data_IF_195874670788
#
_entry.id   IF_195874670788
#
_cell.length_a   1.000
_cell.length_b   1.000
_cell.length_c   1.000
_cell.angle_alpha   90.00
_cell.angle_beta   90.00
_cell.angle_gamma   90.00
#
_symmetry.space_group_name_H-M   'P 1'
#
loop_
_entity.id
_entity.type
_entity.pdbx_description
1 polymer ?
#
# COMPACT_ATOMS: atom_id res chain seq x y z
N UNK A 1 -13.63 9.19 10.66
CA UNK A 1 -13.26 7.90 11.23
C UNK A 1 -12.39 7.55 12.09
N UNK A 2 -12.01 6.35 13.43
CA UNK A 2 -10.92 6.63 14.10
C UNK A 2 -9.88 6.24 13.74
N UNK A 3 -8.93 7.36 13.76
CA UNK A 3 -7.41 6.84 13.48
C UNK A 3 -6.75 5.02 13.20
N UNK A 4 -7.47 4.84 14.23
CA UNK A 4 -6.96 3.18 14.33
C UNK A 4 -7.39 2.42 12.95
N UNK A 5 -8.82 2.78 12.48
CA UNK A 5 -9.69 1.82 11.15
C UNK A 5 -8.55 2.49 9.98
N UNK A 6 -8.02 4.22 10.18
CA UNK A 6 -7.73 4.33 8.91
C UNK A 6 -5.99 3.38 8.78
N UNK A 7 -5.29 2.82 9.63
CA UNK A 7 -4.21 2.71 9.90
C UNK A 7 -4.40 1.08 9.55
N UNK A 8 -5.55 0.35 9.89
CA UNK A 8 -5.81 -1.15 9.24
C UNK A 8 -6.28 -0.83 7.65
N UNK A 9 -7.07 0.17 7.64
CA UNK A 9 -7.34 0.31 6.06
C UNK A 9 -6.34 0.26 4.74
N UNK A 10 -5.31 1.07 5.57
CA UNK A 10 -3.62 1.32 4.64
C UNK A 10 -2.93 -0.33 4.65
N UNK A 11 -3.12 -0.97 5.67
CA UNK A 11 -2.47 -1.92 5.83
C UNK A 11 -3.04 -3.45 5.14
N UNK A 12 -4.27 -3.57 5.26
CA UNK A 12 -5.21 -4.62 4.11
C UNK A 12 -4.64 -3.80 2.96
N UNK A 13 -4.79 -2.18 2.25
CA UNK A 13 -4.78 -2.20 0.69
C UNK A 13 -3.38 -2.56 0.39
N UNK A 14 -2.32 -2.76 1.12
CA UNK A 14 -1.23 -3.20 1.08
C UNK A 14 -0.94 -4.55 0.72
N UNK A 15 -1.51 -5.59 2.06
CA UNK A 15 -1.84 -6.50 1.90
C UNK A 15 -2.92 -7.22 0.32
N UNK A 16 -3.67 -6.40 -0.19
CA UNK A 16 -4.44 -7.14 -1.18
C UNK A 16 -3.59 -6.68 -2.27
N UNK A 17 -2.89 -5.57 -2.09
CA UNK A 17 -1.58 -5.40 -3.59
C UNK A 17 -0.73 -6.39 -3.84
N UNK A 18 -0.10 -6.87 -2.60
CA UNK A 18 0.89 -8.18 -2.38
C UNK A 18 0.18 -9.43 -2.66
N UNK A 19 -0.82 -9.59 -2.61
CA UNK A 19 -1.58 -10.92 -2.48
C UNK A 19 -1.96 -10.92 -4.13
N UNK A 20 -2.28 -9.89 -4.70
CA UNK A 20 -2.52 -9.95 -6.32
C UNK A 20 -0.91 -9.74 -7.38
N UNK A 21 -0.29 -9.34 -6.90
CA UNK A 21 0.97 -9.78 -7.25
C UNK A 21 1.53 -11.34 -7.40
N UNK A 22 1.83 -11.48 -6.19
CA UNK A 22 2.28 -13.16 -6.17
C UNK A 22 1.69 -13.46 -6.52
N UNK A 23 -0.04 -14.02 -6.15
CA UNK A 23 -0.93 -14.11 -6.79
C UNK A 23 -0.88 -14.54 -8.56
N UNK A 24 -0.53 -13.81 -9.01
CA UNK A 24 -0.43 -13.50 -10.69
C UNK A 24 1.09 -14.03 -10.60
N UNK A 25 2.07 -14.04 -9.83
CA UNK A 25 3.44 -14.62 -10.49
C UNK A 25 3.63 -16.12 -10.52
N UNK A 26 2.82 -16.29 -8.90
CA UNK A 26 2.32 -18.13 -8.84
C UNK A 26 1.12 -18.77 -9.85
N UNK A 27 0.81 -17.86 -10.63
CA UNK A 27 -0.26 -18.39 -11.19
C UNK A 27 -1.81 -18.64 -10.98
N UNK A 28 -1.76 -18.17 -9.55
CA UNK A 28 -3.03 -18.67 -8.49
C UNK A 28 -4.28 -18.58 -9.30
N UNK A 29 -4.12 -17.00 -10.25
CA UNK A 29 -5.17 -16.65 -11.33
C UNK A 29 -4.94 -15.68 -12.43
N UNK A 30 -5.09 -16.06 -13.63
CA UNK A 30 -4.82 -15.78 -15.15
C UNK A 30 -5.76 -14.53 -15.21
N UNK A 31 -4.83 -13.52 -16.08
CA UNK A 31 -5.44 -12.09 -15.94
C UNK A 31 -5.02 -11.93 -17.22
N UNK A 32 -5.90 -11.69 -18.55
CA UNK A 32 -6.21 -11.56 -19.45
C UNK A 32 -5.30 -10.42 -20.25
N UNK A 33 -4.94 -9.27 -19.01
CA UNK A 33 -4.43 -7.94 -19.11
C UNK A 33 -3.92 -7.89 -17.78
N UNK A 34 -2.71 -8.14 -17.38
CA UNK A 34 -1.53 -8.58 -16.47
C UNK A 34 -1.00 -6.71 -16.55
N UNK A 35 -1.11 -5.87 -17.18
CA UNK A 35 -0.70 -4.47 -17.06
C UNK A 35 -2.01 -3.58 -16.16
N UNK A 36 -3.27 -4.21 -16.70
CA UNK A 36 -4.26 -3.96 -15.49
C UNK A 36 -4.18 -4.32 -14.21
N UNK A 37 -3.86 -6.00 -13.58
CA UNK A 37 -3.66 -6.03 -12.42
C UNK A 37 -2.67 -5.06 -11.85
N UNK A 38 -1.50 -4.76 -12.80
CA UNK A 38 -0.29 -3.98 -12.74
C UNK A 38 -0.75 -2.56 -11.49
N UNK A 39 -1.62 -1.86 -12.52
CA UNK A 39 -1.99 -0.72 -12.67
C UNK A 39 -2.80 -0.77 -11.50
N UNK A 40 -3.93 -1.86 -11.19
CA UNK A 40 -4.81 -1.84 -9.74
C UNK A 40 -3.92 -2.08 -8.52
N UNK A 41 -3.17 -2.33 -8.59
CA UNK A 41 -1.59 -3.20 -7.56
C UNK A 41 -1.10 -1.46 -6.86
N UNK A 42 -0.62 -1.06 -7.97
CA UNK A 42 -0.19 0.21 -7.99
C UNK A 42 -1.11 1.37 -7.22
N UNK A 43 -2.53 1.39 -7.68
CA UNK A 43 -3.14 2.45 -7.54
C UNK A 43 -3.66 1.92 -5.47
N UNK A 44 -4.06 0.47 -5.34
CA UNK A 44 -3.97 0.35 -4.05
C UNK A 44 -3.01 0.95 -2.99
N UNK A 45 -1.20 0.90 -3.45
CA UNK A 45 0.03 1.32 -2.55
C UNK A 45 -0.04 2.95 -2.42
N UNK A 46 -0.64 3.81 -3.49
CA UNK A 46 -0.59 4.99 -3.94
C UNK A 46 -1.80 5.58 -2.77
N UNK A 47 -3.04 4.60 -2.81
CA UNK A 47 -4.05 5.08 -1.90
C UNK A 47 -3.72 4.90 -0.10
N UNK A 48 -3.09 3.51 0.12
CA UNK A 48 -2.71 3.17 1.21
C UNK A 48 -1.47 4.28 1.42
N UNK A 49 -0.49 5.09 0.78
CA UNK A 49 0.56 5.72 1.01
C UNK A 49 -0.15 7.35 1.55
N UNK A 50 -1.74 7.70 0.64
CA UNK A 50 -2.34 8.57 0.37
C UNK A 50 -2.73 8.56 1.95
N UNK A 51 -3.34 8.12 2.61
CA UNK A 51 -4.14 7.58 4.10
C UNK A 51 -2.97 7.52 4.51
N UNK A 52 -1.67 7.14 4.53
CA UNK A 52 -1.07 6.96 5.57
C UNK A 52 -0.30 8.69 5.43
N UNK A 53 -0.48 9.61 4.38
CA UNK A 53 -0.03 11.42 4.67
C UNK A 53 -1.04 11.78 5.39
N UNK A 54 -1.85 11.29 4.97
CA UNK A 54 -3.19 12.07 5.54
C UNK A 54 -3.12 12.05 7.39
N UNK A 55 -2.99 11.16 7.74
CA UNK A 55 -3.23 10.32 9.20
C UNK A 55 -1.67 11.53 9.52
N UNK A 56 -0.56 11.87 9.08
CA UNK A 56 0.41 12.04 9.51
C UNK A 56 0.26 13.78 9.72
N UNK A 57 -0.45 14.57 8.60
CA UNK A 57 -0.68 15.60 8.63
C UNK A 57 -2.19 16.14 9.23
N UNK A 58 -2.39 15.35 9.89
CA UNK A 58 -4.07 15.33 10.88
C UNK A 58 -3.09 15.89 12.71
N UNK A 59 -3.62 17.48 12.98
CA UNK A 59 -3.11 18.07 13.93
C UNK A 59 -4.27 17.67 14.96
N UNK A 60 -4.00 16.57 15.36
CA UNK A 60 -4.57 16.08 16.90
C UNK A 60 -3.78 14.27 16.71
N UNK A 61 -3.04 14.29 16.34
CA UNK A 61 -2.47 12.42 16.21
C UNK A 61 -1.80 11.99 17.19
N UNK A 62 -2.19 11.26 17.58
CA UNK A 62 -1.36 10.87 19.04
C UNK A 62 0.41 11.02 18.79
N UNK A 63 1.43 10.91 18.92
CA UNK A 63 2.76 10.76 18.77
C UNK A 63 3.43 9.28 18.27
N UNK A 64 2.76 8.52 18.82
CA UNK A 64 2.93 7.40 18.39
C UNK A 64 2.45 6.66 17.30
N UNK A 65 0.95 7.29 16.70
CA UNK A 65 0.24 6.94 15.90
C UNK A 65 0.80 7.46 14.49
N UNK A 66 1.06 8.91 14.98
CA UNK A 66 2.19 9.56 13.58
C UNK A 66 3.17 8.61 13.01
N UNK A 67 4.13 8.03 14.44
CA UNK A 67 5.29 7.39 14.20
C UNK A 67 5.00 6.47 13.03
N UNK A 68 4.03 5.11 13.67
CA UNK A 68 3.79 4.07 12.97
C UNK A 68 3.29 4.63 11.44
N UNK A 69 2.81 5.30 11.60
CA UNK A 69 2.10 5.97 10.02
C UNK A 69 3.36 6.38 8.88
N UNK A 70 4.14 7.09 9.48
CA UNK A 70 5.24 7.16 8.96
C UNK A 70 6.71 6.48 8.23
N UNK A 71 6.79 4.98 9.73
CA UNK A 71 7.43 4.09 9.10
C UNK A 71 6.77 3.27 8.27
N UNK A 72 5.39 2.93 8.11
CA UNK A 72 4.35 2.54 6.95
C UNK A 72 4.69 3.39 5.71
N UNK A 73 4.44 4.42 5.76
CA UNK A 73 4.52 5.72 4.41
C UNK A 73 6.03 5.38 3.60
N UNK A 74 6.98 4.83 4.51
CA UNK A 74 8.54 4.74 4.29
C UNK A 74 8.24 3.17 3.39
N UNK A 75 8.07 2.02 4.20
CA UNK A 75 7.69 1.21 3.63
C UNK A 75 7.28 1.17 2.47
N UNK A 76 6.14 1.36 2.24
CA UNK A 76 5.17 1.66 1.48
C UNK A 76 5.74 2.12 -0.36
N UNK A 77 6.80 3.17 0.28
CA UNK A 77 7.49 3.63 -0.54
C UNK A 77 8.47 3.25 -1.26
N UNK A 78 9.53 2.41 -0.21
CA UNK A 78 10.00 1.57 -0.75
C UNK A 78 9.76 0.30 -1.72
N UNK A 79 8.78 -0.19 -1.21
CA UNK A 79 8.09 -0.90 -1.74
C UNK A 79 7.45 -0.77 -3.31
N UNK A 80 7.34 0.39 -3.44
CA UNK A 80 6.55 1.05 -4.54
C UNK A 80 7.70 1.22 -5.64
N UNK A 81 8.96 1.65 -5.24
CA UNK A 81 10.34 1.81 -5.93
C UNK A 81 10.97 0.15 -6.37
N UNK A 82 10.77 -0.31 -5.19
CA UNK A 82 11.27 -1.38 -5.70
C UNK A 82 10.46 -2.85 -6.46
N UNK A 83 8.89 -2.35 -6.60
CA UNK A 83 7.98 -3.45 -7.64
C UNK A 83 8.09 -2.49 -8.82
N UNK A 84 7.62 -1.45 -8.76
CA UNK A 84 7.06 -0.65 -9.98
C UNK A 84 7.97 0.48 -10.61
N UNK A 85 8.81 0.63 -9.87
CA UNK A 85 10.51 1.45 -10.05
C UNK A 85 11.76 0.85 -10.88
N UNK A 86 11.45 -0.31 -10.18
CA UNK A 86 12.88 -1.08 -10.74
C UNK A 86 12.51 -2.28 -11.21
N UNK A 87 11.17 -3.23 -10.93
CA UNK A 87 10.52 -4.07 -11.84
C UNK A 87 11.28 -5.20 -10.82
N UNK A 88 11.62 -5.34 -9.84
CA UNK A 88 12.50 -6.49 -8.87
C UNK A 88 11.27 -7.98 -8.29
N UNK A 89 10.26 -7.74 -9.01
CA UNK A 89 8.87 -9.01 -8.95
C UNK A 89 8.20 -8.97 -10.28
#
# INVERSE_FOLDING_TARGET
>A
MKQKSLQTLSLVLIMISLILEVGYDQAWFEFDNPQALFGISLAFVLVSMSINVKIIRTMDTKPHVRKTSQLALVISALYAVAVFGLELI
#
